data_IF_994515014717
#
_entry.id   IF_994515014717
#
_cell.length_a   1.000
_cell.length_b   1.000
_cell.length_c   1.000
_cell.angle_alpha   90.00
_cell.angle_beta   90.00
_cell.angle_gamma   90.00
#
_symmetry.space_group_name_H-M   'P 1'
#
loop_
_entity.id
_entity.type
_entity.pdbx_description
1 polymer ?
#
# COMPACT_ATOMS: atom_id res chain seq x y z
N UNK A 1 14.87 13.46 12.71
CA UNK A 1 15.72 13.16 11.72
C UNK A 1 15.69 12.56 10.83
N UNK A 2 16.30 13.35 9.40
CA UNK A 2 15.92 13.02 8.50
C UNK A 2 16.92 11.88 7.42
N UNK A 3 16.20 10.78 6.81
CA UNK A 3 17.23 10.18 6.34
C UNK A 3 17.30 10.14 4.49
N UNK A 4 18.33 10.91 3.87
CA UNK A 4 17.85 11.13 2.24
C UNK A 4 18.58 9.54 1.70
N UNK A 5 17.75 9.02 0.71
CA UNK A 5 18.20 7.62 0.04
C UNK A 5 18.19 7.95 -1.36
N UNK A 6 19.23 7.92 -2.41
CA UNK A 6 18.82 8.00 -3.52
C UNK A 6 18.26 7.10 -4.39
N UNK A 7 17.72 7.66 -5.00
CA UNK A 7 16.40 6.45 -6.30
C UNK A 7 17.23 5.62 -7.33
N UNK A 8 18.10 4.71 -7.12
CA UNK A 8 18.49 3.80 -8.13
C UNK A 8 19.80 3.26 -7.81
N UNK A 9 20.02 2.26 -7.78
CA UNK A 9 21.53 1.45 -8.04
C UNK A 9 22.09 1.93 -7.08
N UNK A 10 22.46 2.55 -5.99
CA UNK A 10 23.04 2.85 -4.92
C UNK A 10 23.21 2.00 -4.02
N UNK A 11 24.53 1.09 -4.11
CA UNK A 11 25.02 0.42 -2.68
C UNK A 11 25.13 1.79 -1.86
N UNK A 12 24.18 1.25 -0.90
CA UNK A 12 23.76 2.18 0.87
C UNK A 12 25.53 2.49 1.24
N UNK A 13 26.06 1.74 0.75
CA UNK A 13 27.53 1.48 1.84
C UNK A 13 28.48 3.03 0.82
N UNK A 14 28.44 3.02 -0.29
CA UNK A 14 28.82 4.07 -1.09
C UNK A 14 28.42 5.26 -0.79
N UNK A 15 26.89 5.08 -0.89
CA UNK A 15 26.10 6.70 -0.52
C UNK A 15 26.71 7.54 0.92
N UNK A 16 26.40 6.31 1.97
CA UNK A 16 27.02 6.89 3.26
C UNK A 16 28.42 7.18 3.18
N UNK A 17 29.33 6.69 2.31
CA UNK A 17 30.91 7.05 2.39
C UNK A 17 30.54 8.69 1.38
N UNK A 18 29.40 8.60 0.67
CA UNK A 18 29.13 10.01 -0.33
C UNK A 18 28.61 10.83 0.73
N UNK A 19 28.33 10.83 1.11
CA UNK A 19 27.18 12.13 2.43
C UNK A 19 28.18 12.19 3.24
N UNK A 20 28.94 11.23 3.94
CA UNK A 20 30.64 11.53 4.92
C UNK A 20 31.20 12.57 3.78
N UNK A 21 31.74 12.48 2.63
CA UNK A 21 32.77 12.77 2.03
C UNK A 21 32.15 14.20 1.95
N UNK A 22 31.09 15.03 1.77
CA UNK A 22 29.99 16.73 0.94
C UNK A 22 30.05 16.16 0.06
N UNK A 23 30.05 14.61 -0.95
CA UNK A 23 29.48 15.35 -2.25
C UNK A 23 28.12 15.74 -2.92
N UNK A 24 28.51 17.07 -3.05
CA UNK A 24 27.46 18.08 -3.70
C UNK A 24 26.67 17.61 -4.67
N UNK A 25 26.96 16.87 -5.57
CA UNK A 25 26.36 16.42 -6.38
C UNK A 25 25.25 15.66 -6.39
N UNK A 26 24.43 15.26 -4.90
CA UNK A 26 23.53 14.55 -4.68
C UNK A 26 21.90 16.09 -5.06
N UNK A 27 21.39 15.73 -5.61
CA UNK A 27 20.14 16.77 -5.74
C UNK A 27 18.82 16.41 -4.97
N UNK A 28 18.78 17.05 -4.07
CA UNK A 28 18.17 16.99 -3.28
C UNK A 28 16.21 16.33 -3.63
N UNK A 29 15.91 17.25 -4.78
CA UNK A 29 14.96 16.78 -5.17
C UNK A 29 14.47 15.42 -6.14
N UNK A 30 15.76 14.60 -6.31
CA UNK A 30 15.54 13.50 -6.95
C UNK A 30 15.97 12.33 -6.05
N UNK A 31 15.85 12.56 -4.92
CA UNK A 31 16.81 11.47 -3.42
C UNK A 31 14.66 10.92 -2.95
N UNK A 32 14.98 9.85 -2.42
CA UNK A 32 13.97 8.88 -1.22
C UNK A 32 14.39 9.42 -0.27
N UNK A 33 13.03 10.00 0.74
CA UNK A 33 13.36 10.41 1.98
C UNK A 33 12.62 9.35 3.01
N UNK A 34 13.24 9.11 4.00
CA UNK A 34 12.63 8.52 5.26
C UNK A 34 13.06 9.61 6.63
N UNK A 35 11.64 9.97 6.97
CA UNK A 35 11.45 11.07 8.05
C UNK A 35 11.08 10.10 9.14
N UNK A 36 11.95 10.52 10.21
CA UNK A 36 11.13 9.75 11.74
C UNK A 36 10.87 11.05 12.46
N UNK A 37 9.72 10.95 13.21
CA UNK A 37 8.68 11.98 13.69
C UNK A 37 7.28 12.01 14.05
N UNK A 38 6.65 12.55 14.07
CA UNK A 38 5.30 12.67 14.41
C UNK A 38 5.06 13.35 12.77
N UNK A 39 4.28 12.50 12.20
CA UNK A 39 3.91 12.62 10.62
C UNK A 39 2.74 14.37 10.37
N UNK A 40 1.87 14.25 11.11
CA UNK A 40 1.46 15.72 11.11
C UNK A 40 2.52 17.28 10.68
N UNK A 41 3.38 16.72 11.49
CA UNK A 41 4.65 18.12 11.58
C UNK A 41 5.48 17.49 10.38
N UNK A 42 5.82 16.42 10.13
CA UNK A 42 6.35 16.12 8.62
C UNK A 42 5.74 16.80 7.42
N UNK A 43 4.30 16.30 7.50
CA UNK A 43 3.54 16.59 6.64
C UNK A 43 3.63 18.26 6.26
N UNK A 44 3.44 18.99 7.39
CA UNK A 44 3.05 20.72 7.43
C UNK A 44 4.84 21.11 7.22
N UNK A 45 5.73 20.32 6.97
CA UNK A 45 6.98 20.90 6.75
C UNK A 45 7.41 20.89 5.62
N UNK A 46 7.09 19.51 4.64
CA UNK A 46 7.26 19.12 3.11
C UNK A 46 6.02 19.88 2.61
N UNK A 47 5.12 20.38 3.40
CA UNK A 47 3.82 20.86 2.77
C UNK A 47 4.72 23.15 2.46
N UNK A 48 5.41 23.45 3.45
CA UNK A 48 5.82 24.12 3.31
C UNK A 48 7.54 24.36 2.26
N UNK A 49 7.83 23.54 2.71
CA UNK A 49 9.08 23.53 1.84
C UNK A 49 10.07 24.70 2.47
N UNK A 50 11.36 24.77 2.24
CA UNK A 50 12.22 25.40 2.43
C UNK A 50 12.93 25.87 0.99
N UNK A 51 14.32 26.63 0.98
CA UNK A 51 15.33 26.74 0.48
C UNK A 51 16.07 25.61 -0.33
N UNK A 52 16.26 24.59 0.58
CA UNK A 52 16.49 23.67 0.07
C UNK A 52 15.77 21.89 -0.40
N UNK A 53 14.93 22.70 0.15
CA UNK A 53 13.57 21.35 0.23
C UNK A 53 12.39 22.23 -0.56
N UNK A 54 12.69 22.06 -1.99
CA UNK A 54 11.22 22.37 -2.06
C UNK A 54 9.75 21.80 -1.97
N UNK A 55 8.90 22.96 -1.54
CA UNK A 55 7.42 22.42 -1.25
C UNK A 55 6.88 20.90 -2.48
N UNK A 56 6.09 19.97 -1.42
CA UNK A 56 5.84 19.02 -2.21
C UNK A 56 4.23 19.69 -2.08
N UNK A 57 4.00 20.31 -1.95
CA UNK A 57 2.46 20.50 -2.60
C UNK A 57 1.78 20.68 -3.26
N UNK A 58 0.87 20.17 -3.98
CA UNK A 58 0.39 19.21 -5.59
C UNK A 58 1.93 18.83 -6.25
N UNK A 59 2.54 17.57 -5.62
CA UNK A 59 3.63 16.94 -5.98
C UNK A 59 3.45 15.43 -6.08
N UNK A 60 2.72 14.91 -5.09
CA UNK A 60 2.76 13.74 -5.03
C UNK A 60 1.41 12.64 -5.64
N UNK A 61 2.18 11.34 -6.74
CA UNK A 61 0.87 10.99 -7.40
C UNK A 61 0.58 9.93 -7.01
N UNK A 62 0.75 9.52 -5.36
CA UNK A 62 -0.22 8.50 -4.88
C UNK A 62 0.72 8.26 -3.73
N UNK A 63 -0.67 8.57 -2.91
CA UNK A 63 -0.56 8.04 -1.39
C UNK A 63 -1.24 6.77 -0.83
N UNK A 64 -0.36 6.18 -0.13
CA UNK A 64 -0.76 4.97 0.65
C UNK A 64 -1.00 5.10 1.99
N UNK A 65 -1.92 4.62 3.03
CA UNK A 65 -1.44 4.36 4.38
C UNK A 65 -2.21 3.60 4.81
N UNK A 66 -1.67 3.02 5.79
CA UNK A 66 -2.11 1.92 6.42
C UNK A 66 -2.13 2.76 8.00
N UNK A 67 -3.23 3.61 8.81
CA UNK A 67 -3.27 4.09 9.82
C UNK A 67 -3.49 3.16 11.14
N UNK A 68 -3.21 3.00 12.44
CA UNK A 68 -3.65 2.27 13.14
C UNK A 68 -5.33 2.29 13.49
N UNK A 69 -5.85 1.04 13.35
CA UNK A 69 -7.69 0.57 13.44
C UNK A 69 -7.49 0.84 14.61
N UNK A 70 -8.31 1.32 14.84
CA UNK A 70 -9.46 1.54 16.45
C UNK A 70 -9.83 0.08 16.72
N UNK A 71 -8.66 -0.65 17.02
CA UNK A 71 -8.76 -2.35 17.68
C UNK A 71 -8.65 -2.55 18.80
N UNK A 72 -8.43 -1.76 19.63
CA UNK A 72 -8.24 -1.59 21.26
C UNK A 72 -6.86 -2.77 21.60
N UNK A 73 -5.77 -3.15 20.57
CA UNK A 73 -4.67 -3.65 20.78
C UNK A 73 -3.54 -2.55 20.97
N UNK A 74 -2.81 -3.77 21.93
CA UNK A 74 -1.60 -2.47 22.77
C UNK A 74 -0.53 -3.43 22.08
N UNK A 75 -0.02 -2.72 20.95
CA UNK A 75 1.27 -3.44 20.36
C UNK A 75 2.62 -3.36 21.54
N UNK A 76 3.55 -4.32 21.26
CA UNK A 76 4.53 -3.88 22.07
C UNK A 76 5.63 -4.65 20.93
N UNK A 77 6.67 -3.77 20.57
CA UNK A 77 7.65 -4.60 19.79
C UNK A 77 9.02 -5.20 20.78
N UNK A 78 9.31 -6.34 20.60
CA UNK A 78 10.36 -6.88 21.17
C UNK A 78 11.50 -7.19 20.13
N UNK A 79 12.60 -6.59 20.88
CA UNK A 79 13.92 -6.43 19.58
C UNK A 79 14.76 -8.06 20.60
N UNK A 80 14.71 -9.10 19.52
CA UNK A 80 15.63 -9.87 19.93
C UNK A 80 16.96 -9.70 19.57
N UNK A 81 18.04 -9.76 20.93
CA UNK A 81 19.51 -9.41 20.35
C UNK A 81 20.29 -10.72 21.19
N UNK A 82 21.54 -10.80 20.41
CA UNK A 82 22.22 -12.26 20.69
C UNK A 82 22.76 -12.22 22.18
N UNK A 83 22.36 -11.14 23.52
CA UNK A 83 23.08 -11.33 24.68
C UNK A 83 21.35 -11.24 24.95
N UNK A 84 20.47 -10.85 24.79
CA UNK A 84 19.06 -11.27 25.09
C UNK A 84 18.06 -10.39 25.15
N UNK A 85 16.46 -10.54 25.24
CA UNK A 85 15.41 -9.78 24.74
C UNK A 85 15.12 -8.45 25.39
N UNK A 86 15.25 -7.47 24.80
CA UNK A 86 14.99 -5.82 25.21
C UNK A 86 13.45 -5.96 24.54
N UNK A 87 12.68 -6.07 25.85
CA UNK A 87 11.52 -5.65 25.61
C UNK A 87 11.35 -3.81 25.57
N UNK A 88 10.99 -3.06 24.63
CA UNK A 88 11.06 -1.77 24.16
C UNK A 88 9.66 -1.62 24.74
N UNK A 89 9.80 -0.97 25.60
CA UNK A 89 8.46 0.35 26.03
C UNK A 89 8.43 1.17 24.51
N UNK A 90 7.15 1.46 23.94
CA UNK A 90 7.10 2.42 23.37
C UNK A 90 7.51 3.70 23.68
N UNK A 91 8.06 4.70 23.35
CA UNK A 91 7.99 5.95 23.58
C UNK A 91 6.75 6.80 23.76
N UNK A 92 6.98 8.14 25.05
CA UNK A 92 5.41 8.27 24.92
C UNK A 92 4.67 8.75 23.82
N UNK A 93 5.96 9.15 22.75
CA UNK A 93 5.27 9.61 21.07
C UNK A 93 4.70 8.22 20.20
N UNK A 94 5.85 7.41 20.74
CA UNK A 94 5.10 5.91 20.11
C UNK A 94 4.11 5.80 20.40
N UNK A 95 3.62 5.56 21.88
CA UNK A 95 2.86 5.17 22.84
C UNK A 95 1.15 5.98 22.25
N UNK A 96 1.50 7.24 21.91
CA UNK A 96 0.87 8.31 21.42
C UNK A 96 0.22 7.51 20.01
N UNK A 97 1.42 6.71 18.90
CA UNK A 97 1.12 6.44 17.89
C UNK A 97 0.48 4.84 17.44
N UNK A 98 0.87 4.10 18.76
CA UNK A 98 0.18 2.93 18.61
C UNK A 98 -0.78 2.41 19.39
N UNK A 99 -0.82 3.42 20.29
CA UNK A 99 -2.49 2.83 21.55
C UNK A 99 -2.92 2.94 20.33
N UNK A 100 -3.94 1.76 20.12
CA UNK A 100 -5.04 1.83 19.55
C UNK A 100 -6.96 1.57 20.02
N UNK A 101 -6.09 2.20 21.54
CA UNK A 101 -6.92 2.52 22.50
C UNK A 101 -7.15 3.93 22.57
N UNK A 102 -8.28 4.72 22.16
CA UNK A 102 -8.29 6.00 22.41
C UNK A 102 -9.57 5.95 23.06
N UNK A 103 -8.82 7.35 24.07
CA UNK A 103 -9.94 7.40 25.11
C UNK A 103 -10.85 7.85 25.27
N UNK A 104 -11.36 8.25 24.49
CA UNK A 104 -12.67 8.67 23.88
C UNK A 104 -13.28 8.25 22.72
N UNK A 105 -12.54 6.87 22.43
CA UNK A 105 -13.24 6.13 21.38
C UNK A 105 -13.30 6.16 19.50
N UNK A 106 -14.09 6.02 19.10
CA UNK A 106 -13.71 7.00 17.87
C UNK A 106 -13.41 7.99 17.27
N UNK A 107 -14.50 8.59 18.08
CA UNK A 107 -14.54 10.30 17.60
C UNK A 107 -12.65 10.72 18.04
N UNK A 108 -11.87 10.42 19.39
CA UNK A 108 -10.76 10.44 19.13
C UNK A 108 -9.67 10.48 18.03
N UNK A 109 -10.17 8.40 17.54
CA UNK A 109 -9.07 8.43 16.18
C UNK A 109 -9.80 9.47 15.54
N UNK A 110 -11.12 9.80 15.40
CA UNK A 110 -11.61 10.72 13.80
C UNK A 110 -10.58 12.30 14.03
N UNK A 111 -10.18 12.52 15.29
CA UNK A 111 -9.73 14.02 15.65
C UNK A 111 -7.93 13.67 15.21
N UNK A 112 -7.88 12.62 15.19
CA UNK A 112 -6.19 11.95 14.88
C UNK A 112 -5.85 12.53 13.17
N UNK A 113 -6.65 11.68 12.58
CA UNK A 113 -6.66 11.38 11.35
C UNK A 113 -7.31 12.49 10.80
N UNK A 114 -8.36 13.38 10.80
CA UNK A 114 -8.81 14.15 9.75
C UNK A 114 -7.39 15.01 9.37
N UNK A 115 -7.21 16.12 9.96
CA UNK A 115 -6.16 16.84 9.56
C UNK A 115 -4.93 16.35 9.23
N UNK A 116 -4.35 14.87 9.13
CA UNK A 116 -4.12 14.68 8.65
C UNK A 116 -4.23 14.10 6.61
N UNK A 117 -5.20 13.58 6.96
CA UNK A 117 -6.08 13.54 5.49
C UNK A 117 -6.48 15.25 5.12
N UNK A 118 -6.28 16.04 5.46
CA UNK A 118 -6.19 17.24 4.78
C UNK A 118 -4.75 17.49 4.25
N UNK A 119 -3.79 17.31 5.01
CA UNK A 119 -2.76 17.68 4.72
C UNK A 119 -2.24 16.77 2.97
N UNK A 120 -2.70 15.57 3.17
CA UNK A 120 -2.41 14.78 2.72
C UNK A 120 -3.40 15.11 1.24
N UNK A 121 -4.48 15.88 1.16
CA UNK A 121 -4.73 16.21 -0.06
C UNK A 121 -4.03 17.44 -0.31
N UNK A 122 -3.59 18.34 0.23
CA UNK A 122 -2.59 19.07 0.15
C UNK A 122 -1.09 18.70 -0.70
N UNK A 123 -0.93 18.14 -0.60
CA UNK A 123 0.42 17.40 -1.40
C UNK A 123 0.09 16.50 -2.22
N UNK A 124 -0.70 15.87 -2.47
CA UNK A 124 -1.34 15.13 -4.31
C UNK A 124 -1.44 16.31 -5.53
N UNK A 125 -1.08 15.76 -6.64
CA UNK A 125 -0.89 16.28 -7.76
C UNK A 125 -2.41 16.06 -7.74
N UNK A 126 -2.72 16.89 -9.36
CA UNK A 126 -3.99 17.14 -9.88
C UNK A 126 -4.66 15.76 -10.30
N UNK A 127 -3.28 14.77 -10.40
CA UNK A 127 -3.83 13.18 -11.04
C UNK A 127 -3.32 12.32 -10.03
N UNK A 128 -3.56 13.06 -8.64
CA UNK A 128 -2.84 11.83 -7.97
C UNK A 128 -3.72 11.38 -6.99
N UNK A 129 -3.58 10.10 -6.22
CA UNK A 129 -4.42 9.14 -5.67
C UNK A 129 -4.37 9.17 -4.54
N UNK A 130 -5.04 8.75 -3.52
CA UNK A 130 -4.98 8.41 -1.78
C UNK A 130 -5.72 6.50 -1.81
N UNK A 131 -5.00 5.95 -1.26
CA UNK A 131 -5.44 4.61 -1.17
C UNK A 131 -5.13 4.81 0.59
N UNK A 132 -6.22 4.61 1.43
CA UNK A 132 -6.38 4.01 2.68
C UNK A 132 -6.74 3.06 3.05
N UNK A 133 -6.10 2.12 3.88
CA UNK A 133 -6.33 0.78 4.60
C UNK A 133 -6.94 1.34 5.91
N UNK A 134 -7.91 0.23 6.31
CA UNK A 134 -8.85 0.35 7.12
C UNK A 134 -9.42 -0.71 7.81
N UNK A 135 -9.21 -0.71 9.00
CA UNK A 135 -10.28 -2.14 9.70
C UNK A 135 -11.87 -1.44 9.31
N UNK A 136 -12.36 -2.61 9.42
CA UNK A 136 -14.29 -2.69 9.34
C UNK A 136 -14.63 -1.84 10.65
N UNK A 137 -13.80 -1.88 11.51
CA UNK A 137 -14.52 -1.31 12.75
C UNK A 137 -15.30 0.08 12.81
N UNK A 138 -14.06 1.28 12.10
CA UNK A 138 -14.06 2.87 11.36
C UNK A 138 -14.16 3.04 10.20
N UNK A 139 -14.16 2.19 8.87
CA UNK A 139 -14.22 2.17 7.62
C UNK A 139 -15.29 3.39 7.32
N UNK A 140 -16.43 3.12 8.03
CA UNK A 140 -17.58 3.58 7.78
C UNK A 140 -17.49 5.20 7.95
N UNK A 141 -17.15 5.46 9.23
CA UNK A 141 -16.48 6.99 9.67
C UNK A 141 -15.84 7.60 8.89
N UNK A 142 -14.72 7.03 8.94
CA UNK A 142 -13.56 7.53 7.47
C UNK A 142 -13.68 7.69 6.53
N UNK A 143 -14.95 7.26 6.14
CA UNK A 143 -15.44 6.98 4.37
C UNK A 143 -16.10 8.72 4.77
N UNK A 144 -17.16 8.74 5.79
CA UNK A 144 -17.93 10.07 5.91
C UNK A 144 -16.59 11.57 6.28
N UNK A 145 -15.24 11.43 6.66
CA UNK A 145 -14.97 12.32 6.29
C UNK A 145 -13.72 12.68 5.43
N UNK A 146 -13.22 11.21 4.62
CA UNK A 146 -12.68 11.31 3.41
C UNK A 146 -13.72 11.87 2.39
N UNK A 147 -15.01 11.57 2.31
CA UNK A 147 -16.03 12.44 1.68
C UNK A 147 -16.17 13.79 1.80
N UNK A 148 -15.88 14.77 3.26
CA UNK A 148 -15.78 15.68 3.58
C UNK A 148 -14.35 16.44 2.93
N UNK A 149 -13.46 16.14 3.23
CA UNK A 149 -12.16 16.65 2.92
C UNK A 149 -11.57 16.00 1.32
N UNK A 150 -12.02 15.02 0.26
CA UNK A 150 -11.76 14.94 -0.61
C UNK A 150 -12.84 15.48 -1.57
N UNK A 151 -14.14 15.32 -1.01
CA UNK A 151 -15.13 15.42 -1.63
C UNK A 151 -15.88 14.11 -2.64
N UNK A 152 -17.01 13.64 -2.05
CA UNK A 152 -17.66 12.44 -2.67
C UNK A 152 -17.29 12.03 -4.00
N UNK A 153 -17.81 12.92 -4.90
CA UNK A 153 -17.28 13.06 -6.21
C UNK A 153 -16.13 12.39 -6.73
N UNK A 154 -15.06 12.46 -5.60
CA UNK A 154 -13.78 12.06 -6.08
C UNK A 154 -13.71 10.56 -4.89
N UNK A 155 -14.18 10.15 -5.03
CA UNK A 155 -14.44 8.39 -4.69
C UNK A 155 -14.18 7.82 -5.94
N UNK A 156 -13.43 7.36 -6.00
CA UNK A 156 -12.96 6.05 -6.98
C UNK A 156 -13.89 4.73 -6.38
N UNK A 157 -13.67 4.10 -5.48
CA UNK A 157 -13.63 2.53 -4.95
C UNK A 157 -13.52 2.26 -4.00
N UNK A 158 -14.27 1.44 -3.17
CA UNK A 158 -13.75 0.53 -1.96
C UNK A 158 -13.25 -0.96 -2.76
N UNK A 159 -12.28 -1.29 -1.94
CA UNK A 159 -11.76 -2.73 -2.30
C UNK A 159 -11.67 -3.28 -1.11
N UNK A 160 -12.11 -4.49 -1.02
CA UNK A 160 -12.33 -5.26 -0.09
C UNK A 160 -11.36 -6.41 -0.19
N UNK A 161 -9.97 -6.38 0.32
CA UNK A 161 -8.33 -7.61 1.16
C UNK A 161 -9.47 -8.40 1.89
N UNK A 162 -9.85 -9.42 0.92
CA UNK A 162 -9.90 -11.08 2.12
C UNK A 162 -8.97 -11.66 1.84
N UNK A 163 -8.16 -11.44 2.92
CA UNK A 163 -6.89 -12.24 2.90
C UNK A 163 -6.69 -13.63 3.51
N UNK A 164 -7.60 -14.29 3.82
CA UNK A 164 -7.52 -15.59 3.82
C UNK A 164 -8.98 -16.44 4.33
N UNK A 165 -8.75 -17.79 5.19
CA UNK A 165 -10.34 -18.44 5.43
C UNK A 165 -9.92 -18.47 7.29
N UNK A 166 -11.36 -18.59 7.67
CA UNK A 166 -11.51 -18.94 9.42
C UNK A 166 -10.10 -19.58 9.66
N UNK A 167 -9.75 -19.09 10.72
CA UNK A 167 -8.37 -20.56 11.03
C UNK A 167 -8.11 -20.32 12.95
N UNK A 168 -7.99 -21.01 13.64
CA UNK A 168 -7.29 -21.02 14.67
C UNK A 168 -8.30 -20.98 15.81
N UNK A 169 -7.78 -20.04 16.77
CA UNK A 169 -8.99 -19.83 18.17
C UNK A 169 -10.10 -19.00 17.47
N UNK A 170 -10.06 -18.22 16.36
CA UNK A 170 -10.80 -17.32 16.06
C UNK A 170 -11.93 -18.22 14.93
N UNK A 171 -12.02 -19.28 14.93
CA UNK A 171 -12.98 -19.97 14.23
C UNK A 171 -13.97 -20.68 15.73
N UNK A 172 -13.90 -20.71 16.43
CA UNK A 172 -14.58 -21.50 17.92
C UNK A 172 -15.37 -20.09 18.55
N UNK A 173 -15.26 -19.32 17.74
CA UNK A 173 -16.34 -17.73 18.14
C UNK A 173 -17.86 -18.13 17.46
N UNK A 174 -18.80 -17.69 18.71
CA UNK A 174 -20.37 -17.54 17.46
C UNK A 174 -20.32 -16.71 16.88
N UNK A 175 -19.62 -15.60 16.35
CA UNK A 175 -19.76 -14.65 15.28
C UNK A 175 -18.91 -15.01 14.24
N UNK A 176 -19.20 -14.43 13.06
CA UNK A 176 -18.98 -14.54 12.33
C UNK A 176 -17.63 -14.21 12.00
N UNK A 177 -16.23 -14.74 11.55
CA UNK A 177 -14.45 -14.61 11.61
C UNK A 177 -14.72 -13.04 10.62
N UNK A 178 -14.20 -12.29 11.00
CA UNK A 178 -13.37 -11.78 10.02
C UNK A 178 -12.28 -11.71 9.27
N UNK A 179 -12.09 -11.73 7.80
CA UNK A 179 -11.54 -12.18 7.03
C UNK A 179 -11.12 -11.02 6.38
N UNK A 180 -11.15 -10.18 6.61
CA UNK A 180 -11.01 -8.62 5.49
C UNK A 180 -10.50 -7.37 5.98
N UNK A 181 -10.32 -6.46 5.03
CA UNK A 181 -10.06 -4.87 5.15
C UNK A 181 -10.92 -4.22 4.26
N UNK A 182 -11.07 -2.80 4.54
CA UNK A 182 -11.28 -2.23 3.13
C UNK A 182 -10.24 -1.34 2.69
N UNK A 183 -9.87 -1.16 1.44
CA UNK A 183 -9.02 0.06 1.21
C UNK A 183 -10.08 0.99 0.50
N UNK A 184 -9.95 2.06 0.98
CA UNK A 184 -10.85 3.08 0.32
C UNK A 184 -10.38 4.78 -0.92
N UNK A 185 -10.26 3.89 -1.75
CA UNK A 185 -9.41 4.76 -2.80
C UNK A 185 -10.13 6.36 -3.30
N UNK A 186 -9.35 7.11 -2.78
CA UNK A 186 -9.57 8.27 -3.79
C UNK A 186 -8.80 9.26 -4.64
N UNK A 187 -9.53 10.38 -5.11
CA UNK A 187 -8.60 10.88 -6.02
C UNK A 187 -8.79 12.20 -5.68
N UNK A 188 -7.64 13.06 -5.98
CA UNK A 188 -7.52 14.62 -6.44
C UNK A 188 -8.47 15.24 -6.59
N UNK A 189 -8.83 14.90 -8.07
CA UNK A 189 -9.70 14.85 -9.00
C UNK A 189 -9.88 13.69 -9.73
N UNK A 190 -10.95 13.25 -9.73
CA UNK A 190 -11.69 12.01 -10.43
C UNK A 190 -11.40 11.92 -11.80
N UNK A 191 -11.90 13.05 -12.69
CA UNK A 191 -11.53 12.83 -14.22
C UNK A 191 -10.36 13.14 -14.92
N UNK A 192 -9.10 13.25 -13.78
CA UNK A 192 -7.87 13.21 -14.17
C UNK A 192 -7.05 12.48 -13.73
N UNK A 193 -7.46 11.39 -12.34
CA UNK A 193 -7.04 10.99 -11.78
C UNK A 193 -6.05 10.00 -12.59
N UNK A 194 -4.68 9.29 -12.82
CA UNK A 194 -3.91 8.38 -12.95
C UNK A 194 -4.45 6.72 -12.87
N UNK A 195 -4.52 6.29 -13.75
CA UNK A 195 -5.54 4.75 -13.84
C UNK A 195 -4.78 3.86 -14.66
N UNK A 196 -4.48 2.50 -14.34
CA UNK A 196 -4.33 1.88 -14.97
C UNK A 196 -4.67 0.26 -14.89
N UNK A 197 -4.88 -0.08 -16.30
CA UNK A 197 -5.94 -0.97 -15.99
C UNK A 197 -5.09 -2.41 -15.41
N UNK A 198 -5.52 -3.15 -14.30
CA UNK A 198 -4.60 -4.57 -13.64
C UNK A 198 -5.39 -5.52 -14.25
N UNK A 199 -4.74 -6.43 -14.92
CA UNK A 199 -5.23 -7.83 -15.18
C UNK A 199 -4.37 -8.93 -14.31
N UNK A 200 -5.11 -9.96 -14.32
CA UNK A 200 -4.61 -10.95 -13.31
C UNK A 200 -4.59 -12.22 -14.12
N UNK A 201 -3.69 -12.83 -14.48
CA UNK A 201 -3.87 -14.33 -14.91
C UNK A 201 -5.14 -15.14 -15.05
N UNK A 202 -5.20 -15.74 -15.71
CA UNK A 202 -6.27 -16.83 -15.69
C UNK A 202 -6.05 -17.84 -14.86
N UNK A 203 -6.90 -18.32 -14.14
CA UNK A 203 -6.93 -19.62 -13.33
C UNK A 203 -6.40 -20.73 -14.23
N UNK A 204 -6.08 -22.08 -13.84
CA UNK A 204 -5.85 -23.17 -14.82
C UNK A 204 -7.45 -23.61 -15.39
N UNK A 205 -8.30 -23.69 -14.55
CA UNK A 205 -9.51 -23.88 -14.76
C UNK A 205 -10.02 -23.55 -15.69
N UNK A 206 -9.66 -21.66 -15.24
CA UNK A 206 -10.86 -20.88 -16.87
C UNK A 206 -9.88 -21.40 -18.06
N UNK A 207 -8.65 -21.65 -18.25
CA UNK A 207 -7.84 -21.67 -19.48
C UNK A 207 -8.39 -23.03 -19.55
N UNK A 208 -8.76 -24.04 -19.22
CA UNK A 208 -9.38 -25.15 -19.47
C UNK A 208 -10.30 -25.22 -20.03
N UNK A 209 -11.45 -24.57 -19.02
CA UNK A 209 -12.64 -24.51 -19.62
C UNK A 209 -13.06 -23.91 -21.15
N UNK A 210 -12.37 -22.81 -20.83
CA UNK A 210 -12.49 -21.57 -22.03
C UNK A 210 -11.54 -21.42 -23.33
N UNK A 211 -10.79 -21.59 -23.20
CA UNK A 211 -9.39 -22.00 -24.34
C UNK A 211 -9.19 -23.64 -24.97
N UNK A 212 -10.26 -24.07 -25.69
CA UNK A 212 -10.30 -25.19 -25.40
C UNK A 212 -10.00 -25.58 -26.54
N UNK A 213 -9.93 -24.82 -27.89
CA UNK A 213 -9.12 -25.01 -29.02
C UNK A 213 -7.81 -24.44 -29.51
N UNK A 214 -6.91 -25.88 -30.20
CA UNK A 214 -5.93 -25.35 -30.72
C UNK A 214 -5.73 -25.03 -32.27
N UNK A 215 -4.77 -24.03 -32.52
CA UNK A 215 -4.43 -23.92 -33.85
C UNK A 215 -3.40 -25.03 -34.56
N UNK A 216 -3.09 -24.96 -35.62
CA UNK A 216 -2.18 -26.17 -36.38
C UNK A 216 -0.61 -25.53 -35.91
N UNK A 217 -0.52 -24.74 -34.93
CA UNK A 217 1.04 -24.43 -34.43
C UNK A 217 1.04 -24.95 -32.97
N UNK A 218 -0.29 -25.23 -32.60
CA UNK A 218 0.30 -25.61 -30.77
C UNK A 218 -0.60 -24.25 -29.97
N UNK A 219 -1.48 -23.44 -30.82
CA UNK A 219 -1.74 -21.64 -29.72
C UNK A 219 -2.86 -22.11 -29.32
N UNK A 220 -3.08 -22.28 -27.94
CA UNK A 220 -4.69 -22.40 -27.71
C UNK A 220 -5.43 -21.18 -27.65
N UNK A 221 -6.81 -21.12 -28.09
CA UNK A 221 -7.38 -20.19 -28.57
C UNK A 221 -8.93 -20.56 -27.52
N UNK A 222 -9.53 -18.70 -27.44
CA UNK A 222 -11.67 -19.13 -27.26
C UNK A 222 -12.21 -18.51 -28.95
N UNK A 223 -13.31 -19.01 -29.16
CA UNK A 223 -14.23 -18.10 -29.80
C UNK A 223 -15.57 -17.51 -28.95
N UNK A 224 -15.44 -16.00 -29.38
CA UNK A 224 -16.08 -15.13 -28.58
C UNK A 224 -17.55 -14.82 -29.35
N UNK A 225 -18.47 -14.51 -29.51
CA UNK A 225 -19.30 -14.35 -29.76
C UNK A 225 -19.53 -12.71 -29.55
N UNK A 226 -19.53 -12.19 -31.01
CA UNK A 226 -19.81 -10.00 -30.22
C UNK A 226 -21.42 -9.66 -30.71
N UNK A 227 -21.68 -9.01 -30.79
CA UNK A 227 -23.14 -8.63 -30.63
C UNK A 227 -23.73 -8.48 -31.81
N UNK A 228 -23.10 -8.73 -32.80
CA UNK A 228 -23.67 -8.92 -34.56
C UNK A 228 -23.53 -10.38 -34.92
N UNK A 229 -23.62 -11.50 -34.01
CA UNK A 229 -22.88 -12.81 -34.51
C UNK A 229 -21.88 -12.99 -34.94
N UNK A 230 -20.72 -12.04 -35.14
CA UNK A 230 -19.71 -12.73 -35.54
C UNK A 230 -18.75 -13.12 -34.53
N UNK A 231 -18.10 -14.12 -34.93
CA UNK A 231 -16.96 -15.02 -33.91
C UNK A 231 -15.61 -14.58 -33.99
N UNK A 232 -15.44 -14.24 -33.10
CA UNK A 232 -14.25 -13.24 -32.87
C UNK A 232 -13.32 -14.62 -32.09
N UNK A 233 -11.93 -14.93 -32.81
CA UNK A 233 -10.84 -16.14 -31.94
C UNK A 233 -9.95 -14.90 -30.96
N UNK A 234 -9.93 -15.34 -30.22
CA UNK A 234 -8.89 -14.53 -29.28
C UNK A 234 -8.04 -15.88 -28.37
N UNK A 235 -6.49 -15.49 -28.85
CA UNK A 235 -5.43 -16.34 -28.26
C UNK A 235 -4.99 -16.28 -26.83
N UNK A 236 -4.66 -17.10 -26.21
CA UNK A 236 -4.54 -17.11 -24.55
C UNK A 236 -3.01 -16.20 -24.59
N UNK A 237 -1.91 -16.13 -25.40
CA UNK A 237 -0.86 -15.90 -25.51
C UNK A 237 -0.59 -13.83 -25.78
N UNK A 238 -1.65 -13.95 -26.35
CA UNK A 238 -2.39 -12.83 -26.81
C UNK A 238 -3.34 -11.54 -25.55
N UNK A 239 -4.00 -12.71 -24.68
CA UNK A 239 -4.87 -12.44 -23.69
C UNK A 239 -3.98 -11.86 -22.60
N UNK A 240 -4.76 -10.25 -22.26
CA UNK A 240 -4.08 -9.83 -20.98
C UNK A 240 -4.22 -10.19 -20.01
N UNK A 241 -5.59 -11.59 -20.13
CA UNK A 241 -6.00 -11.75 -18.64
C UNK A 241 -7.34 -10.96 -18.06
N UNK A 242 -7.79 -11.56 -16.66
CA UNK A 242 -9.06 -10.92 -15.89
C UNK A 242 -9.15 -9.66 -15.67
N UNK A 243 -9.43 -8.41 -16.12
CA UNK A 243 -9.14 -7.59 -15.23
C UNK A 243 -9.68 -7.32 -13.63
N UNK A 244 -8.44 -7.11 -12.87
CA UNK A 244 -8.83 -7.02 -11.07
C UNK A 244 -10.22 -6.48 -10.82
N UNK A 245 -10.91 -7.22 -9.59
CA UNK A 245 -12.18 -6.66 -8.98
C UNK A 245 -11.91 -5.58 -7.89
N UNK A 246 -12.70 -5.38 -7.15
CA UNK A 246 -12.70 -4.57 -6.06
C UNK A 246 -12.43 -5.62 -4.99
N UNK A 247 -12.90 -7.39 -5.41
CA UNK A 247 -12.50 -8.36 -4.47
C UNK A 247 -11.45 -8.41 -4.46
N UNK A 248 -10.09 -9.01 -3.65
CA UNK A 248 -8.88 -9.28 -4.18
C UNK A 248 -8.84 -10.28 -2.72
N UNK A 249 -9.33 -11.43 -3.31
CA UNK A 249 -8.61 -12.61 -2.28
C UNK A 249 -7.69 -13.48 -2.80
N UNK A 250 -6.68 -13.31 -3.81
CA UNK A 250 -5.74 -13.64 -4.31
C UNK A 250 -4.63 -13.53 -3.50
N UNK A 251 -4.37 -12.30 -2.90
CA UNK A 251 -3.36 -11.78 -2.36
C UNK A 251 -3.68 -12.27 -0.29
N UNK A 252 -2.80 -13.00 -0.03
CA UNK A 252 -2.53 -13.40 1.11
C UNK A 252 -1.81 -12.53 2.29
N UNK A 253 -2.49 -12.48 3.51
CA UNK A 253 -1.24 -12.06 4.82
C UNK A 253 -0.11 -12.43 4.76
N UNK A 254 0.65 -11.87 4.93
CA UNK A 254 2.19 -11.99 5.77
C UNK A 254 1.67 -12.63 7.19
N UNK A 255 2.23 -13.48 7.65
CA UNK A 255 2.16 -13.99 8.81
C UNK A 255 3.74 -14.01 9.31
N UNK A 256 3.55 -13.38 10.39
CA UNK A 256 4.90 -13.07 11.14
C UNK A 256 5.54 -14.35 11.94
N UNK A 257 5.11 -15.61 11.71
CA UNK A 257 5.71 -17.52 11.71
C UNK A 257 6.31 -17.54 10.46
N UNK A 258 7.89 -17.15 10.65
CA UNK A 258 8.25 -18.59 9.40
C UNK A 258 8.06 -19.34 9.14
N UNK A 259 7.72 -20.56 9.53
CA UNK A 259 6.80 -21.72 9.80
C UNK A 259 5.69 -21.75 9.04
N UNK A 260 4.78 -21.09 8.82
CA UNK A 260 3.56 -21.18 8.42
C UNK A 260 3.84 -20.45 6.88
N UNK A 261 4.90 -19.69 6.97
CA UNK A 261 5.41 -18.76 5.53
C UNK A 261 5.78 -19.89 4.47
N UNK A 262 6.79 -20.80 5.39
CA UNK A 262 7.82 -21.49 4.52
C UNK A 262 7.60 -22.46 3.06
N UNK A 263 6.23 -22.63 3.22
CA UNK A 263 5.57 -23.75 2.88
C UNK A 263 5.11 -23.32 0.96
N UNK A 264 4.75 -21.97 0.74
CA UNK A 264 4.47 -21.41 -0.36
C UNK A 264 5.10 -20.25 -0.58
N UNK A 265 6.99 -19.87 -0.55
CA UNK A 265 7.16 -18.85 -0.87
C UNK A 265 8.41 -19.12 -2.17
N UNK A 266 8.44 -18.65 -2.90
CA UNK A 266 9.27 -18.33 -3.77
C UNK A 266 11.18 -17.99 -2.75
N UNK A 267 12.08 -18.12 -3.38
CA UNK A 267 13.52 -17.77 -2.69
C UNK A 267 13.64 -16.37 -1.98
N UNK A 268 12.65 -15.63 -2.14
CA UNK A 268 13.04 -14.68 -1.02
C UNK A 268 12.00 -14.13 -0.17
N UNK A 269 12.15 -14.34 1.14
CA UNK A 269 11.15 -14.19 2.43
C UNK A 269 10.83 -12.44 2.11
N UNK A 270 9.49 -11.93 2.23
CA UNK A 270 9.67 -10.93 1.88
C UNK A 270 9.47 -10.09 3.91
N UNK A 271 9.26 -10.95 4.84
CA UNK A 271 8.93 -10.78 6.00
C UNK A 271 10.43 -10.45 6.93
N UNK A 272 9.64 -9.47 7.22
CA UNK A 272 10.56 -8.14 8.22
C UNK A 272 10.77 -8.42 9.51
N UNK A 273 9.58 -9.54 10.50
CA UNK A 273 9.39 -9.08 11.53
C UNK A 273 8.17 -8.19 12.23
N UNK A 274 7.87 -7.36 10.94
CA UNK A 274 7.18 -6.62 11.92
C UNK A 274 5.69 -7.26 12.05
N UNK A 275 4.94 -7.11 13.22
CA UNK A 275 4.03 -7.63 13.36
C UNK A 275 2.13 -7.52 12.02
N UNK A 276 2.59 -6.16 11.98
CA UNK A 276 1.26 -5.71 11.01
C UNK A 276 1.52 -5.24 9.35
N UNK A 277 2.85 -6.15 9.48
CA UNK A 277 3.57 -5.86 7.66
C UNK A 277 2.37 -6.44 7.09
N UNK A 278 1.99 -5.24 6.10
CA UNK A 278 1.13 -5.36 4.39
C UNK A 278 2.12 -6.12 3.34
N UNK A 279 1.00 -7.71 2.94
CA UNK A 279 2.08 -8.31 1.68
C UNK A 279 2.49 -7.19 0.68
N UNK A 280 3.36 -7.57 0.42
CA UNK A 280 4.57 -6.48 -1.42
C UNK A 280 3.25 -6.31 -2.55
N UNK A 281 2.22 -8.19 -2.60
CA UNK A 281 1.54 -8.03 -3.62
C UNK A 281 0.71 -7.24 -3.80
N UNK A 282 0.41 -6.72 -2.25
CA UNK A 282 -1.10 -5.58 -2.04
C UNK A 282 -0.41 -4.25 -2.42
N UNK A 283 0.95 -4.13 -2.28
CA UNK A 283 1.52 -2.39 -2.74
C UNK A 283 1.48 -2.32 -4.15
N UNK A 284 2.27 -3.59 -4.49
CA UNK A 284 2.01 -4.04 -5.59
C UNK A 284 1.40 -3.23 -7.03
N UNK A 285 0.33 -3.70 -6.46
CA UNK A 285 -0.89 -3.47 -7.48
C UNK A 285 -1.87 -2.41 -6.95
N UNK A 286 -1.57 -1.98 -5.79
CA UNK A 286 -1.86 -0.25 -5.66
C UNK A 286 -0.71 0.55 -6.22
N UNK A 287 0.41 0.09 -6.21
CA UNK A 287 0.86 1.17 -6.91
C UNK A 287 1.19 1.44 -8.48
N UNK A 288 1.24 -0.09 -8.72
CA UNK A 288 0.96 0.02 -10.58
C UNK A 288 -0.34 0.53 -11.30
N UNK A 289 -1.64 0.19 -10.12
CA UNK A 289 -2.75 0.93 -10.64
C UNK A 289 -3.27 2.40 -10.75
N UNK A 290 -2.24 3.06 -10.21
CA UNK A 290 -2.37 4.47 -9.85
C UNK A 290 -1.17 5.19 -10.12
N UNK A 291 -0.08 4.72 -10.70
CA UNK A 291 1.09 5.31 -10.89
C UNK A 291 1.97 5.11 -12.16
N UNK A 292 2.99 5.74 -12.17
CA UNK A 292 3.93 5.22 -13.43
C UNK A 292 5.21 5.16 -12.88
N UNK A 293 6.78 4.98 -13.85
CA UNK A 293 8.14 5.12 -13.24
C UNK A 293 8.53 6.48 -13.17
N UNK A 294 8.60 6.87 -11.87
CA UNK A 294 9.16 8.11 -11.74
C UNK A 294 7.90 8.94 -10.89
N UNK A 295 6.74 7.94 -10.79
CA UNK A 295 5.78 9.09 -9.57
C UNK A 295 6.42 8.67 -8.28
N UNK A 296 6.28 9.94 -7.40
CA UNK A 296 6.28 10.09 -6.28
C UNK A 296 5.13 9.55 -5.40
N UNK A 297 5.80 8.61 -4.43
CA UNK A 297 4.66 7.73 -4.05
C UNK A 297 5.23 7.98 -2.49
N UNK A 298 4.02 7.98 -1.82
CA UNK A 298 3.95 8.56 -0.23
C UNK A 298 3.42 7.63 1.06
N UNK A 299 4.07 7.13 1.82
CA UNK A 299 3.39 6.56 3.42
C UNK A 299 3.49 7.32 4.32
N UNK A 300 2.31 7.72 4.69
CA UNK A 300 2.59 8.67 6.24
C UNK A 300 2.76 7.49 7.01
N UNK A 301 2.13 6.48 6.94
CA UNK A 301 2.23 5.49 8.48
C UNK A 301 3.05 4.30 7.79
N UNK A 302 4.05 4.43 7.44
CA UNK A 302 5.22 3.86 6.67
C UNK A 302 5.29 2.21 7.23
N UNK A 303 5.02 1.73 8.89
CA UNK A 303 5.49 0.77 9.24
C UNK A 303 6.28 0.07 9.03
N UNK A 304 6.64 -1.28 8.49
CA UNK A 304 7.64 -2.19 7.88
C UNK A 304 8.19 -1.63 6.79
N UNK A 305 7.93 -0.34 6.02
CA UNK A 305 8.16 0.11 5.08
C UNK A 305 8.14 -0.69 3.42
N UNK A 306 6.69 -1.42 3.84
CA UNK A 306 6.88 -2.12 2.63
C UNK A 306 6.70 -1.26 1.03
N UNK A 307 5.72 -0.25 1.38
CA UNK A 307 5.34 0.74 0.55
C UNK A 307 6.86 1.03 -0.46
N UNK A 308 8.02 1.87 0.31
CA UNK A 308 8.76 2.32 0.08
C UNK A 308 9.63 0.81 -0.83
N UNK A 309 9.86 -0.10 -0.12
CA UNK A 309 10.47 -1.37 -0.78
C UNK A 309 9.81 -1.76 -2.21
N UNK A 310 8.47 -1.48 -1.92
CA UNK A 310 7.89 -1.70 -3.58
C UNK A 310 7.91 -0.48 -4.76
N UNK A 311 8.07 0.73 -4.25
CA UNK A 311 7.72 1.74 -4.62
C UNK A 311 9.21 1.75 -5.55
N UNK A 312 10.75 1.37 -4.93
CA UNK A 312 11.52 1.20 -5.54
C UNK A 312 12.03 0.26 -6.28
N UNK A 313 11.53 -0.57 -5.81
CA UNK A 313 11.87 -2.26 -7.14
C UNK A 313 10.84 -2.12 -8.33
N UNK A 314 9.87 -0.80 -8.76
CA UNK A 314 9.39 -0.54 -9.55
C UNK A 314 9.45 0.80 -10.28
N UNK A 315 11.27 1.26 -9.90
CA UNK A 315 10.91 2.56 -10.26
C UNK A 315 10.48 3.82 -10.21
N UNK A 316 9.31 4.09 -8.95
CA UNK A 316 9.18 5.13 -8.36
C UNK A 316 9.53 5.50 -7.29
N UNK A 317 9.32 6.75 -7.24
CA UNK A 317 10.52 7.57 -6.09
C UNK A 317 9.58 7.57 -4.55
N UNK A 318 10.09 7.63 -3.32
CA UNK A 318 8.86 7.91 -2.61
C UNK A 318 9.55 8.37 -1.25
#
# INVERSE_FOLDING_TARGET
RELVIPSKDSNWQDMLRRVEKGDHDLNPATMNRLIYGDNLLAMAALLAGDDETPSLRGKIDLIYIDPPFDSKADYRTKINLPSGDIEQKPTAIEQFAYSDTWQDGTISYLKMITPRLCLMRETLSRRGNLYLHIGVQVSHYVKIVLDEVFGKDNFVEEIVWAYGSPSGGRAASAKMVKIHEYILHYAQNYNERKSNHIYLPYSEKYIEDWFKWTDGNGRRYRKRMRDKGEWEIQYLDESKGVPASTVWSDIKQVYADPRAYKKNQSEHSEITNYDTQKPEKLLERVIQASSEEGSIIADFFSGSGTTAAVAERLGRRW
#
